data_IF_534336214186
#
_entry.id   IF_534336214186
#
_cell.length_a   1.000
_cell.length_b   1.000
_cell.length_c   1.000
_cell.angle_alpha   90.00
_cell.angle_beta   90.00
_cell.angle_gamma   90.00
#
_symmetry.space_group_name_H-M   'P 1'
#
loop_
_entity.id
_entity.type
_entity.pdbx_description
1 polymer ?
#
# COMPACT_ATOMS: atom_id res chain seq x y z
N UNK A 1 -2.36 -19.52 8.10
CA UNK A 1 -3.19 -18.49 8.17
C UNK A 1 -2.43 -17.08 8.12
N UNK A 2 -2.76 -15.97 7.36
CA UNK A 2 -2.17 -14.81 7.69
C UNK A 2 -3.13 -14.13 8.44
N UNK A 3 -3.16 -14.39 10.30
CA UNK A 3 -4.55 -13.66 10.91
C UNK A 3 -4.62 -12.78 11.60
N UNK A 4 -3.46 -11.45 11.38
CA UNK A 4 -3.73 -10.08 11.65
C UNK A 4 -4.08 -9.16 10.78
N UNK A 5 -4.73 -7.86 11.29
CA UNK A 5 -5.30 -7.41 9.99
C UNK A 5 -3.85 -6.27 10.00
N UNK A 6 -2.72 -6.20 10.74
CA UNK A 6 -1.12 -5.45 10.60
C UNK A 6 -0.77 -6.28 9.47
N UNK A 7 -0.74 -7.80 9.53
CA UNK A 7 0.20 -8.53 8.22
C UNK A 7 -0.89 -8.49 7.25
N UNK A 8 -1.90 -8.32 6.89
CA UNK A 8 -2.74 -8.33 6.05
C UNK A 8 -2.03 -7.03 5.29
N UNK A 9 -2.25 -5.67 5.63
CA UNK A 9 -2.18 -4.12 5.64
C UNK A 9 -0.69 -4.64 5.25
N UNK A 10 0.73 -4.80 6.08
CA UNK A 10 2.04 -4.77 5.14
C UNK A 10 2.10 -5.58 3.76
N UNK A 11 1.56 -6.77 3.72
CA UNK A 11 2.07 -7.73 2.41
C UNK A 11 0.89 -7.10 1.04
N UNK A 12 -0.32 -6.30 1.41
CA UNK A 12 -1.12 -5.26 0.47
C UNK A 12 -0.45 -3.91 0.25
N UNK A 13 -0.02 -3.61 1.15
CA UNK A 13 1.07 -2.39 1.05
C UNK A 13 2.21 -2.09 -0.06
N UNK A 14 3.12 -3.59 0.51
CA UNK A 14 4.41 -4.06 -0.03
C UNK A 14 4.34 -3.99 -2.01
N UNK A 15 2.81 -5.30 -2.22
CA UNK A 15 2.24 -5.11 -3.34
C UNK A 15 1.64 -3.65 -3.97
N UNK A 16 0.98 -2.85 -3.05
CA UNK A 16 0.61 -1.58 -3.63
C UNK A 16 1.29 -0.22 -3.67
N UNK A 17 2.88 -0.73 -3.83
CA UNK A 17 4.01 0.57 -3.82
C UNK A 17 4.41 0.47 -5.33
N UNK A 18 4.29 -1.05 -6.03
CA UNK A 18 4.22 -0.65 -7.36
C UNK A 18 3.12 0.40 -8.32
N UNK A 19 2.28 1.01 -7.90
CA UNK A 19 1.02 1.17 -8.15
C UNK A 19 1.66 2.81 -8.87
N UNK A 20 1.86 3.31 -9.99
CA UNK A 20 2.23 4.44 -10.42
C UNK A 20 2.39 5.75 -9.67
N UNK A 21 1.20 5.80 -9.40
CA UNK A 21 0.56 6.80 -8.27
C UNK A 21 1.23 7.26 -7.34
N UNK A 22 2.35 6.56 -6.48
CA UNK A 22 3.01 6.08 -5.14
C UNK A 22 4.05 7.07 -5.77
N UNK A 23 3.99 8.67 -5.29
CA UNK A 23 4.90 9.34 -5.49
C UNK A 23 5.79 8.64 -4.43
N UNK A 24 7.42 8.41 -4.49
CA UNK A 24 8.20 8.27 -3.16
C UNK A 24 8.11 9.66 -2.68
N UNK A 25 8.10 9.68 -1.05
CA UNK A 25 7.59 11.13 -0.15
C UNK A 25 9.16 11.29 -0.42
N UNK A 26 9.70 12.68 -0.82
CA UNK A 26 11.18 13.07 -0.66
C UNK A 26 11.43 13.52 0.92
N UNK A 27 10.72 12.81 1.96
CA UNK A 27 11.07 12.92 3.13
C UNK A 27 12.50 12.30 3.83
N UNK A 28 12.85 13.05 4.29
CA UNK A 28 14.64 12.83 4.53
C UNK A 28 14.87 11.82 5.10
N UNK A 29 15.78 10.91 4.79
CA UNK A 29 16.39 9.68 5.18
C UNK A 29 16.84 8.30 4.62
N UNK A 30 17.30 7.87 4.39
CA UNK A 30 18.25 6.68 3.59
C UNK A 30 17.24 6.10 2.54
N UNK A 31 17.58 6.55 1.09
CA UNK A 31 17.56 5.67 0.05
C UNK A 31 17.90 4.80 -0.06
N UNK A 32 16.73 4.01 0.19
CA UNK A 32 16.74 2.64 -0.01
C UNK A 32 17.27 2.60 -1.78
N UNK A 33 18.37 1.97 -2.45
CA UNK A 33 17.98 2.18 -3.76
C UNK A 33 17.15 0.75 -4.73
N UNK A 34 15.87 1.00 -3.76
CA UNK A 34 14.62 0.04 -4.44
C UNK A 34 13.90 1.05 -4.49
N UNK A 35 12.47 1.51 -5.89
CA UNK A 35 11.81 1.78 -6.35
C UNK A 35 10.57 1.29 -5.09
N UNK A 36 10.03 2.78 -4.36
CA UNK A 36 8.57 2.25 -4.09
C UNK A 36 8.57 2.43 -2.35
N UNK A 37 9.04 2.99 -1.77
CA UNK A 37 10.10 3.45 -0.67
C UNK A 37 8.68 4.07 0.25
N UNK A 38 7.37 2.89 0.40
CA UNK A 38 6.73 3.61 0.85
C UNK A 38 6.04 3.49 2.47
N UNK A 39 5.29 4.20 3.44
CA UNK A 39 5.49 3.79 4.67
C UNK A 39 4.93 2.50 4.83
N UNK A 40 5.42 1.89 5.52
CA UNK A 40 4.60 0.39 5.58
C UNK A 40 3.25 0.50 6.85
N UNK A 41 2.39 1.34 6.92
CA UNK A 41 1.25 1.83 7.26
C UNK A 41 0.32 2.27 6.19
N UNK A 42 0.87 2.29 4.81
CA UNK A 42 0.01 2.26 3.16
C UNK A 42 -0.41 3.25 3.44
N UNK A 43 0.58 4.78 3.79
CA UNK A 43 0.37 6.00 3.63
C UNK A 43 1.45 6.29 2.59
N UNK A 44 0.83 6.83 2.02
CA UNK A 44 2.08 7.49 0.39
C UNK A 44 1.19 9.03 0.30
N UNK A 45 2.48 9.88 0.11
CA UNK A 45 2.16 11.55 -0.06
C UNK A 45 2.21 11.91 -1.44
N UNK A 46 1.00 12.93 -1.98
CA UNK A 46 0.81 13.26 -3.05
C UNK A 46 0.37 14.55 -2.99
N UNK A 47 0.37 15.53 -3.79
CA UNK A 47 0.42 16.48 -4.20
C UNK A 47 -1.41 16.92 -4.69
N UNK A 48 -1.73 18.03 -4.10
CA UNK A 48 -2.64 18.51 -4.79
C UNK A 48 -2.56 19.89 -5.88
N UNK A 49 -3.35 20.45 -6.58
CA UNK A 49 -3.66 21.28 -7.51
C UNK A 49 -2.59 22.02 -6.91
N UNK A 50 -2.70 22.80 -6.00
CA UNK A 50 -2.11 24.32 -5.45
C UNK A 50 -0.83 23.90 -4.32
N UNK A 51 0.02 22.72 -5.08
CA UNK A 51 1.40 22.46 -4.39
C UNK A 51 1.32 21.92 -2.94
N UNK A 52 0.11 21.45 -2.38
CA UNK A 52 0.14 21.19 -0.76
C UNK A 52 0.00 19.62 -0.92
N UNK A 53 1.08 19.54 -0.13
CA UNK A 53 1.41 17.88 0.10
C UNK A 53 0.41 17.15 0.80
N UNK A 54 -0.11 16.32 0.46
CA UNK A 54 -1.05 15.70 1.55
C UNK A 54 -1.06 13.95 1.72
N UNK A 55 -1.55 13.28 2.42
CA UNK A 55 -1.31 12.31 3.15
C UNK A 55 -2.40 11.47 2.58
N UNK A 56 -2.21 10.57 1.67
CA UNK A 56 -3.49 9.33 1.30
C UNK A 56 -3.04 7.32 1.98
N UNK A 57 -3.99 7.52 2.51
CA UNK A 57 -4.04 5.89 2.76
C UNK A 57 -4.16 5.50 1.46
N UNK A 58 -3.45 4.42 1.21
CA UNK A 58 -3.21 3.67 -0.38
C UNK A 58 -2.93 2.43 -0.12
N UNK A 59 -3.90 1.60 -0.25
CA UNK A 59 -3.84 0.30 0.00
C UNK A 59 -4.60 -0.68 -1.04
N UNK A 60 -4.34 -1.99 -1.49
CA UNK A 60 -4.96 -3.17 -2.14
C UNK A 60 -5.99 -3.72 -1.02
N UNK A 61 -7.47 -3.68 -1.84
CA UNK A 61 -8.28 -4.56 -1.61
C UNK A 61 -7.57 -6.27 -1.45
N UNK A 62 -6.91 -6.43 -2.39
CA UNK A 62 -6.63 -7.86 -2.60
C UNK A 62 -5.19 -7.78 -3.73
N UNK A 63 -4.45 -8.50 -3.08
CA UNK A 63 -3.10 -8.54 -4.19
C UNK A 63 -3.33 -10.02 -5.24
N UNK A 64 -4.45 -11.02 -4.79
CA UNK A 64 -4.62 -11.93 -5.76
C UNK A 64 -5.08 -11.65 -7.13
N UNK A 65 -4.61 -11.63 -8.08
CA UNK A 65 -5.02 -11.69 -9.36
C UNK A 65 -4.72 -13.12 -10.46
N UNK A 66 -5.50 -13.10 -11.30
CA UNK A 66 -5.73 -14.60 -11.96
C UNK A 66 -4.95 -14.05 -13.37
N UNK A 67 -4.55 -12.93 -13.86
CA UNK A 67 -3.60 -13.14 -14.86
C UNK A 67 -1.88 -12.81 -14.61
N UNK A 68 -1.60 -13.44 -15.73
CA UNK A 68 0.18 -13.52 -16.22
C UNK A 68 0.52 -12.04 -16.62
N UNK A 69 0.03 -10.79 -16.20
CA UNK A 69 0.92 -9.91 -16.92
C UNK A 69 2.20 -9.88 -16.57
N UNK A 70 3.45 -9.13 -17.67
CA UNK A 70 5.03 -9.75 -17.50
C UNK A 70 5.59 -8.45 -16.80
N UNK A 71 4.45 -7.46 -16.71
CA UNK A 71 5.31 -6.35 -16.03
C UNK A 71 4.86 -5.97 -13.94
N UNK A 72 3.31 -7.13 -13.71
CA UNK A 72 3.04 -7.08 -12.57
C UNK A 72 3.74 -8.04 -11.63
N UNK A 73 3.81 -7.59 -10.15
CA UNK A 73 4.56 -8.29 -9.16
C UNK A 73 3.46 -9.12 -9.21
N UNK A 74 2.51 -8.81 -8.98
CA UNK A 74 1.55 -9.81 -8.29
C UNK A 74 0.75 -10.79 -9.64
N UNK A 75 1.52 -11.23 -10.22
CA UNK A 75 0.83 -11.85 -11.49
C UNK A 75 0.74 -13.38 -10.69
N UNK A 76 -0.15 -13.98 -11.79
CA UNK A 76 -1.04 -15.12 -11.02
C UNK A 76 0.43 -16.03 -10.99
N UNK A 77 1.72 -16.38 -11.69
CA UNK A 77 2.68 -17.19 -11.65
C UNK A 77 3.59 -16.40 -10.80
N UNK A 78 3.79 -15.70 -10.08
CA UNK A 78 4.70 -15.51 -9.02
C UNK A 78 4.38 -15.85 -7.41
N UNK A 79 5.25 -16.66 -6.66
CA UNK A 79 4.86 -17.32 -5.72
C UNK A 79 5.42 -15.98 -4.68
N UNK A 80 4.36 -15.49 -4.24
CA UNK A 80 4.37 -14.33 -3.14
C UNK A 80 3.45 -14.41 -1.81
N UNK A 81 3.31 -13.93 -0.83
CA UNK A 81 2.26 -13.85 -0.22
C UNK A 81 0.89 -13.25 -0.66
N UNK A 82 -0.13 -13.94 -0.54
CA UNK A 82 -1.27 -12.88 -0.52
C UNK A 82 -2.12 -12.74 0.27
N UNK A 83 -2.77 -12.00 0.48
CA UNK A 83 -3.79 -11.26 1.45
C UNK A 83 -5.04 -10.32 0.48
N UNK A 84 -6.26 -10.65 1.22
CA UNK A 84 -7.61 -10.05 0.80
C UNK A 84 -7.83 -9.17 2.11
N UNK A 85 -8.70 -8.39 2.11
CA UNK A 85 -9.14 -7.61 3.19
C UNK A 85 -10.72 -7.64 3.07
N UNK A 86 -11.00 -8.09 4.51
CA UNK A 86 -12.96 -7.41 4.43
C UNK A 86 -13.02 -6.85 4.04
N UNK A 87 -14.45 -5.64 4.08
CA UNK A 87 -15.03 -4.73 3.66
C UNK A 87 -15.11 -4.21 5.51
N UNK A 88 -15.16 -5.17 6.67
CA UNK A 88 -15.27 -4.69 8.17
C UNK A 88 -13.79 -4.54 8.54
N UNK A 89 -12.48 -5.19 7.82
CA UNK A 89 -11.02 -4.84 8.47
C UNK A 89 -10.75 -3.41 7.33
N UNK A 90 -11.44 -3.11 6.39
CA UNK A 90 -10.68 -1.83 5.71
C UNK A 90 -11.36 -0.58 6.36
N UNK A 91 -12.76 -1.08 7.07
CA UNK A 91 -13.56 0.02 7.72
C UNK A 91 -12.75 0.45 9.20
N UNK A 92 -12.30 -0.44 9.43
CA UNK A 92 -11.12 -0.72 11.31
C UNK A 92 -10.14 0.15 10.69
N UNK A 93 -9.07 -0.32 9.47
CA UNK A 93 -8.15 0.24 9.30
C UNK A 93 -8.24 1.91 8.87
N UNK A 94 -9.43 1.94 8.52
CA UNK A 94 -9.57 3.96 7.92
C UNK A 94 -10.16 4.78 8.96
N UNK A 95 -11.44 4.00 9.43
CA UNK A 95 -11.77 4.89 11.17
C UNK A 95 -10.41 4.83 11.69
N UNK A 96 -9.20 4.15 12.38
CA UNK A 96 -8.49 3.94 13.15
C UNK A 96 -7.27 5.16 12.35
N UNK A 97 -7.28 5.25 10.92
CA UNK A 97 -6.56 6.41 10.34
C UNK A 97 -6.94 7.85 10.83
N UNK A 98 -8.14 8.09 10.72
CA UNK A 98 -9.05 8.91 11.00
C UNK A 98 -9.13 9.51 12.49
N UNK A 99 -9.03 8.71 13.45
CA UNK A 99 -9.16 8.54 15.00
C UNK A 99 -8.07 8.99 15.52
N UNK A 100 -6.91 8.60 14.80
CA UNK A 100 -5.89 9.29 15.21
C UNK A 100 -5.15 10.56 14.69
N UNK A 101 -5.92 11.22 13.71
CA UNK A 101 -5.90 12.35 13.11
C UNK A 101 -4.21 11.96 12.45
N UNK A 102 -4.06 11.05 11.59
CA UNK A 102 -2.77 10.49 10.74
C UNK A 102 -2.78 11.70 9.82
#
# INVERSE_FOLDING_TARGET
MIDSLHKKLEILVDSAKYDASCASSGSRGKRSKTPGHGSRSGICHSWSADGRCISLLKILLSNACIYDCAYCVNRAANDIPRATLTPAEVVELTVNFYRRNY
#
